data_IF_301353392748
#
_entry.id   IF_301353392748
#
_cell.length_a   1.000
_cell.length_b   1.000
_cell.length_c   1.000
_cell.angle_alpha   90.00
_cell.angle_beta   90.00
_cell.angle_gamma   90.00
#
_symmetry.space_group_name_H-M   'P 1'
#
loop_
_entity.id
_entity.type
_entity.pdbx_description
1 polymer ?
#
# COMPACT_ATOMS: atom_id res chain seq x y z
N UNK A 1 0.53 -16.82 -8.51
CA UNK A 1 -1.26 -16.08 -8.58
C UNK A 1 -1.36 -15.05 -9.46
N UNK A 2 -2.65 -14.61 -10.05
CA UNK A 2 -2.45 -13.29 -10.27
C UNK A 2 -3.97 -13.08 -10.43
N UNK A 3 -4.02 -11.45 -10.52
CA UNK A 3 -4.92 -10.71 -9.48
C UNK A 3 -5.22 -9.48 -10.40
N UNK A 4 -5.87 -8.79 -10.20
CA UNK A 4 -6.81 -7.18 -10.86
C UNK A 4 -6.30 -6.28 -10.05
N UNK A 5 -5.97 -4.67 -10.67
CA UNK A 5 -5.36 -4.07 -9.51
C UNK A 5 -7.04 -3.13 -8.58
N UNK A 6 -8.17 -3.70 -9.05
CA UNK A 6 -9.44 -3.40 -8.76
C UNK A 6 -9.29 -4.37 -7.48
N UNK A 7 -9.03 -5.56 -7.40
CA UNK A 7 -9.01 -7.11 -6.84
C UNK A 7 -8.45 -6.98 -5.64
N UNK A 8 -6.75 -5.98 -6.01
CA UNK A 8 -5.94 -6.05 -5.05
C UNK A 8 -6.47 -4.62 -4.14
N UNK A 9 -7.01 -3.52 -4.71
CA UNK A 9 -7.59 -2.52 -3.58
C UNK A 9 -8.71 -3.02 -2.86
N UNK A 10 -9.99 -3.74 -3.45
CA UNK A 10 -10.84 -4.32 -2.57
C UNK A 10 -10.40 -5.45 -0.96
N UNK A 11 -9.50 -6.04 -1.83
CA UNK A 11 -8.98 -7.04 -0.74
C UNK A 11 -7.32 -6.11 0.20
N UNK A 12 -7.00 -5.14 0.19
CA UNK A 12 -6.59 -4.15 0.67
C UNK A 12 -7.19 -3.42 1.79
N UNK A 13 -8.33 -3.03 0.98
CA UNK A 13 -9.55 -2.49 2.06
C UNK A 13 -10.11 -3.23 2.66
N UNK A 14 -10.38 -4.27 2.64
CA UNK A 14 -10.96 -5.53 3.80
C UNK A 14 -9.73 -6.07 4.43
N UNK A 15 -8.54 -6.00 4.44
CA UNK A 15 -7.67 -6.76 5.24
C UNK A 15 -7.27 -5.86 6.29
N UNK A 16 -7.17 -4.30 5.86
CA UNK A 16 -6.53 -3.82 7.03
C UNK A 16 -8.03 -2.83 7.51
N UNK A 17 -9.05 -3.30 6.83
CA UNK A 17 -10.32 -2.91 7.67
C UNK A 17 -10.87 -3.71 8.84
N UNK A 18 -9.99 -4.89 8.67
CA UNK A 18 -10.00 -6.42 9.80
C UNK A 18 -11.17 -6.64 9.96
N UNK A 19 -11.49 -7.42 8.21
CA UNK A 19 -12.46 -8.04 7.65
C UNK A 19 -12.57 -9.24 7.03
N UNK A 20 -10.81 -9.61 6.90
CA UNK A 20 -10.25 -10.36 6.30
C UNK A 20 -9.87 -11.80 7.13
N UNK A 21 -9.83 -11.46 8.25
CA UNK A 21 -9.25 -12.32 9.83
C UNK A 21 -10.03 -11.97 10.98
N UNK A 22 -10.24 -12.16 12.01
CA UNK A 22 -10.45 -11.47 13.47
C UNK A 22 -10.02 -11.11 13.99
N UNK A 23 -10.48 -9.07 14.20
CA UNK A 23 -10.08 -8.23 14.35
C UNK A 23 -9.50 -7.89 15.33
N UNK A 24 -9.29 -8.70 16.37
CA UNK A 24 -8.32 -8.62 17.39
C UNK A 24 -7.00 -8.83 17.22
N UNK A 25 -6.92 -9.36 15.95
CA UNK A 25 -5.33 -9.80 15.30
C UNK A 25 -4.71 -8.81 15.20
N UNK A 26 -5.34 -7.77 14.38
CA UNK A 26 -5.34 -6.81 13.83
C UNK A 26 -3.69 -5.70 14.58
N UNK A 27 -3.86 -5.44 15.94
CA UNK A 27 -2.63 -5.14 16.80
C UNK A 27 -1.57 -5.67 15.94
N UNK A 28 -1.94 -7.47 16.55
CA UNK A 28 -0.53 -7.60 16.03
C UNK A 28 0.30 -8.00 14.96
N UNK A 29 -0.56 -7.95 13.56
CA UNK A 29 -0.10 -7.99 12.24
C UNK A 29 -0.01 -6.27 12.03
N UNK A 30 -0.20 -5.22 12.82
CA UNK A 30 0.53 -3.63 12.24
C UNK A 30 1.74 -3.15 13.69
N UNK A 31 2.18 -4.03 14.46
CA UNK A 31 2.93 -3.34 15.17
C UNK A 31 3.89 -3.57 14.52
N UNK A 32 4.75 -4.25 13.65
CA UNK A 32 5.61 -4.65 12.91
C UNK A 32 7.05 -4.18 13.44
N UNK A 33 8.54 -4.44 13.28
CA UNK A 33 10.05 -4.15 13.32
C UNK A 33 10.18 -3.07 12.24
N UNK A 34 11.61 -2.00 13.05
CA UNK A 34 11.90 -1.04 12.23
C UNK A 34 12.48 -1.80 10.97
N UNK A 35 11.93 -1.48 9.67
CA UNK A 35 12.89 -1.97 8.01
C UNK A 35 12.98 -0.85 7.25
N UNK A 36 14.29 -0.24 7.80
CA UNK A 36 14.69 1.05 6.90
C UNK A 36 14.96 0.76 5.45
N UNK A 37 15.31 -0.60 5.36
CA UNK A 37 15.70 -0.76 3.99
C UNK A 37 14.16 -0.60 3.16
N UNK A 38 13.46 -0.43 3.63
CA UNK A 38 11.63 -0.58 2.62
C UNK A 38 11.75 0.56 2.41
N UNK A 39 12.17 1.82 3.42
CA UNK A 39 11.93 3.19 3.76
C UNK A 39 12.05 4.06 4.74
N UNK A 40 12.38 5.78 4.65
CA UNK A 40 12.88 5.92 6.00
C UNK A 40 11.38 5.91 6.65
N UNK A 41 11.73 5.53 7.78
CA UNK A 41 10.96 5.10 9.44
C UNK A 41 9.66 4.17 8.64
N UNK A 42 10.31 3.04 7.82
CA UNK A 42 9.19 2.13 7.48
C UNK A 42 9.84 1.12 8.60
N UNK A 43 8.40 0.50 8.78
CA UNK A 43 8.44 -1.00 9.43
C UNK A 43 7.90 -1.57 8.52
N UNK A 44 8.01 -3.50 9.56
CA UNK A 44 7.48 -4.33 9.09
C UNK A 44 6.66 -5.17 9.75
N UNK A 45 5.74 -5.54 9.39
CA UNK A 45 4.54 -6.48 10.12
C UNK A 45 4.56 -8.07 9.77
N UNK A 46 3.36 -8.18 10.04
CA UNK A 46 2.89 -9.45 9.52
C UNK A 46 2.41 -9.51 8.21
N UNK A 47 3.28 -9.48 7.16
CA UNK A 47 3.15 -9.48 5.51
C UNK A 47 2.85 -8.10 5.42
N UNK A 48 3.59 -6.99 5.81
CA UNK A 48 2.73 -6.08 5.87
C UNK A 48 3.59 -5.00 5.77
N UNK A 49 3.80 -3.84 5.02
CA UNK A 49 4.77 -2.40 4.67
C UNK A 49 4.14 -1.67 5.75
N UNK A 50 4.63 -0.80 6.88
CA UNK A 50 4.06 0.46 7.36
C UNK A 50 4.64 1.46 7.26
N UNK A 51 4.19 2.08 6.71
CA UNK A 51 5.16 3.65 6.28
C UNK A 51 4.40 4.74 6.75
N UNK A 52 5.11 5.84 6.75
CA UNK A 52 4.62 7.09 7.09
C UNK A 52 4.58 7.78 5.74
N UNK A 53 3.73 8.62 5.46
CA UNK A 53 3.22 9.32 4.38
C UNK A 53 2.66 10.52 5.32
N UNK A 54 2.34 11.62 3.93
CA UNK A 54 2.05 12.89 4.13
C UNK A 54 0.41 13.00 4.37
N UNK A 55 0.06 11.74 4.31
CA UNK A 55 -1.58 11.52 4.34
C UNK A 55 -1.85 10.55 6.05
N UNK A 56 -0.82 10.49 6.99
CA UNK A 56 -0.77 9.37 7.65
C UNK A 56 -0.05 8.36 7.21
N UNK A 57 -0.08 7.19 8.27
CA UNK A 57 0.34 6.29 8.32
C UNK A 57 0.06 5.66 7.14
N UNK A 58 0.27 4.93 6.29
CA UNK A 58 -0.34 3.75 5.11
C UNK A 58 0.57 2.00 5.26
N UNK A 59 -0.51 1.53 4.98
CA UNK A 59 -0.34 -0.02 5.30
C UNK A 59 -0.66 -0.49 3.68
N UNK A 60 0.50 -1.62 3.86
CA UNK A 60 0.34 -2.43 2.18
C UNK A 60 2.07 -3.54 1.80
N UNK A 61 1.96 -3.70 0.79
CA UNK A 61 2.90 -4.14 0.17
C UNK A 61 3.13 -4.16 -1.20
N UNK A 62 4.58 -4.07 -1.36
CA UNK A 62 4.83 -4.09 -2.96
C UNK A 62 5.36 -5.83 -3.20
N UNK A 63 5.01 -5.93 -4.89
CA UNK A 63 5.22 -6.93 -5.17
C UNK A 63 6.92 -6.63 -6.63
N UNK A 64 7.31 -8.08 -6.60
CA UNK A 64 8.23 -7.74 -7.69
C UNK A 64 7.86 -9.05 -8.28
N UNK A 65 7.80 -9.48 -9.52
CA UNK A 65 8.22 -10.36 -10.63
C UNK A 65 9.21 -10.14 -11.95
N UNK A 66 9.58 -11.13 -12.05
CA UNK A 66 10.12 -10.58 -13.75
C UNK A 66 9.12 -10.05 -14.86
N UNK A 67 9.34 -8.65 -15.64
CA UNK A 67 8.60 -8.04 -15.67
C UNK A 67 7.36 -7.40 -15.36
N UNK A 68 7.70 -7.48 -13.81
CA UNK A 68 6.14 -6.42 -13.31
C UNK A 68 6.41 -6.05 -11.67
N UNK A 69 5.89 -5.04 -11.97
CA UNK A 69 5.57 -4.10 -10.25
C UNK A 69 4.77 -3.78 -10.68
N UNK A 70 4.03 -4.41 -8.97
CA UNK A 70 2.99 -4.03 -8.58
C UNK A 70 3.13 -3.47 -6.87
N UNK A 71 1.79 -2.68 -6.51
CA UNK A 71 2.00 -1.92 -5.21
C UNK A 71 0.77 -1.81 -4.96
N UNK A 72 -0.10 -2.09 -3.33
CA UNK A 72 -0.95 -1.82 -2.65
C UNK A 72 -0.58 -1.31 -1.60
N UNK A 73 -1.49 -0.30 -1.48
CA UNK A 73 -1.68 0.88 -0.27
C UNK A 73 -3.21 1.29 0.14
N UNK A 74 -2.62 1.22 1.46
CA UNK A 74 -4.42 1.59 2.23
C UNK A 74 -3.86 2.29 3.03
N UNK A 75 -4.87 3.86 2.93
CA UNK A 75 -4.38 5.01 4.20
C UNK A 75 -5.89 5.17 4.91
N UNK A 76 -5.22 4.30 6.29
CA UNK A 76 -6.71 4.34 7.18
C UNK A 76 -7.28 5.49 7.56
N UNK A 77 -6.55 6.52 7.87
CA UNK A 77 -6.84 8.04 8.63
C UNK A 77 -8.32 8.31 7.03
N UNK A 78 -7.84 8.07 6.26
CA UNK A 78 -8.59 8.37 4.61
C UNK A 78 -9.96 6.94 4.21
N UNK A 79 -9.25 6.08 4.86
CA UNK A 79 -10.65 4.66 3.88
C UNK A 79 -10.37 4.87 2.42
N UNK A 80 -9.17 5.08 2.01
CA UNK A 80 -9.00 4.81 1.05
C UNK A 80 -8.03 3.61 0.72
N UNK A 81 -8.11 2.90 -0.41
CA UNK A 81 -7.26 2.03 -0.83
C UNK A 81 -6.67 1.99 -2.36
N UNK A 82 -5.69 2.12 -2.28
CA UNK A 82 -5.03 1.63 -4.29
C UNK A 82 -4.64 0.55 -4.35
N UNK A 83 -4.19 0.17 -5.64
CA UNK A 83 -3.30 -0.82 -6.15
C UNK A 83 -2.69 -0.08 -7.60
N UNK A 84 -1.66 -0.72 -8.06
CA UNK A 84 -0.65 -0.27 -9.03
C UNK A 84 -0.44 -1.54 -9.50
N UNK A 85 -0.52 -1.94 -10.72
CA UNK A 85 0.25 -2.86 -11.65
C UNK A 85 1.02 -2.43 -12.82
N UNK A 86 2.12 -2.48 -12.94
CA UNK A 86 3.53 -2.14 -14.24
C UNK A 86 3.55 -3.49 -14.80
N UNK A 87 3.50 -3.38 -16.28
CA UNK A 87 3.83 -4.45 -16.87
C UNK A 87 5.65 -3.95 -17.29
N UNK A 88 6.27 -3.57 -16.39
CA UNK A 88 7.89 -3.84 -16.36
C UNK A 88 8.47 -3.57 -14.55
N UNK A 89 9.40 -4.56 -15.20
CA UNK A 89 10.22 -4.41 -13.90
C UNK A 89 11.21 -3.59 -13.76
N UNK A 90 11.45 -2.63 -14.80
CA UNK A 90 12.45 -1.57 -14.69
C UNK A 90 12.19 -0.70 -13.66
N UNK A 91 13.18 -0.05 -13.03
CA UNK A 91 12.71 0.80 -11.74
C UNK A 91 12.59 2.19 -12.31
N UNK A 92 13.58 2.39 -13.26
CA UNK A 92 13.75 3.79 -14.49
C UNK A 92 12.22 4.09 -15.26
N UNK A 93 11.72 2.94 -15.83
CA UNK A 93 10.56 3.01 -16.58
C UNK A 93 9.79 4.03 -16.41
N UNK A 94 9.38 3.93 -14.39
CA UNK A 94 8.31 5.11 -13.45
C UNK A 94 8.84 5.55 -13.36
N UNK A 95 10.23 5.79 -13.11
CA UNK A 95 10.89 7.78 -12.15
C UNK A 95 10.93 7.66 -10.89
N UNK A 96 10.17 6.83 -10.20
CA UNK A 96 10.00 7.07 -8.57
C UNK A 96 9.43 5.99 -8.17
N UNK A 97 9.36 5.26 -7.04
CA UNK A 97 8.71 3.99 -6.59
C UNK A 97 7.37 4.07 -6.50
N UNK A 98 6.59 2.93 -6.50
CA UNK A 98 5.27 2.76 -7.01
C UNK A 98 4.47 3.77 -6.08
N UNK A 99 4.76 3.20 -4.82
CA UNK A 99 4.21 3.50 -3.62
C UNK A 99 4.03 5.15 -3.76
N UNK A 100 5.07 6.00 -4.27
CA UNK A 100 4.85 7.46 -4.85
C UNK A 100 3.25 8.05 -5.36
N UNK A 101 3.71 7.09 -6.35
CA UNK A 101 2.20 7.42 -7.51
C UNK A 101 1.25 7.26 -6.60
N UNK A 102 1.28 5.94 -6.13
CA UNK A 102 0.16 6.18 -4.87
C UNK A 102 -0.49 7.36 -3.88
N UNK A 103 0.64 7.47 -3.14
CA UNK A 103 0.24 8.67 -2.06
C UNK A 103 -0.02 9.72 -3.09
N UNK A 104 0.41 10.44 -4.27
CA UNK A 104 -0.10 11.18 -5.53
C UNK A 104 -1.75 11.09 -5.48
N UNK A 105 -1.95 10.34 -5.98
CA UNK A 105 -3.04 10.26 -6.29
C UNK A 105 -4.32 9.66 -5.08
N UNK A 106 -3.94 9.32 -4.07
CA UNK A 106 -4.94 9.48 -3.18
C UNK A 106 -4.85 10.72 -2.26
N UNK A 107 -3.80 11.86 -2.59
CA UNK A 107 -3.83 13.34 -2.44
C UNK A 107 -4.89 14.00 -3.24
N UNK A 108 -4.31 13.81 -4.81
CA UNK A 108 -5.41 14.12 -5.90
C UNK A 108 -7.14 13.88 -5.55
N UNK A 109 -7.47 12.02 -5.09
CA UNK A 109 -8.86 11.82 -4.98
C UNK A 109 -9.24 13.05 -3.45
N UNK A 110 -8.51 13.19 -2.70
CA UNK A 110 -8.96 13.94 -1.44
C UNK A 110 -8.94 15.38 -2.01
N UNK A 111 -8.12 16.04 -2.74
CA UNK A 111 -8.56 17.48 -3.24
C UNK A 111 -9.62 17.47 -4.12
N UNK A 112 -10.33 16.12 -4.90
CA UNK A 112 -11.47 16.30 -5.93
C UNK A 112 -12.72 16.14 -4.85
N UNK A 113 -12.68 15.36 -3.72
CA UNK A 113 -13.52 15.58 -2.53
C UNK A 113 -13.90 16.74 -1.37
N UNK A 114 -12.90 17.18 -1.80
CA UNK A 114 -13.39 18.95 -1.16
C UNK A 114 -13.78 19.56 -2.18
N UNK A 115 -14.22 19.13 -3.59
CA UNK A 115 -15.26 20.52 -4.50
C UNK A 115 -16.34 20.07 -4.39
#
# INVERSE_FOLDING_TARGET
MASTTEDLAVWAKALYEGRAFPAKLMPQALTGVSAPMLGKEARYGLGVIIRPTPLGTAYGHSGFFPGYLTEMVYFPDHKIALALQVNSSVPRSIGRPPVGFLVELAQIILEGDRR
#
